data_IF_494967737846
#
_entry.id   IF_494967737846
#
_cell.length_a   1.000
_cell.length_b   1.000
_cell.length_c   1.000
_cell.angle_alpha   90.00
_cell.angle_beta   90.00
_cell.angle_gamma   90.00
#
_symmetry.space_group_name_H-M   'P 1'
#
loop_
_entity.id
_entity.type
_entity.pdbx_description
1 polymer ?
#
# COMPACT_ATOMS: atom_id res chain seq x y z
N UNK A 1 7.12 14.43 -1.80
CA UNK A 1 6.49 13.64 -1.97
C UNK A 1 6.89 11.72 -1.73
N UNK A 2 6.25 11.23 -0.97
CA UNK A 2 7.02 9.92 -1.21
C UNK A 2 5.98 9.25 -1.85
N UNK A 3 6.50 7.86 -2.43
CA UNK A 3 5.34 7.13 -3.38
C UNK A 3 4.21 6.33 -2.90
N UNK A 4 3.62 7.05 -1.75
CA UNK A 4 2.96 5.99 -1.09
C UNK A 4 1.54 7.05 -1.22
N UNK A 5 0.29 5.85 -2.16
CA UNK A 5 -1.03 6.48 -2.04
C UNK A 5 -1.87 6.04 -1.58
N UNK A 6 -3.01 6.18 -0.79
CA UNK A 6 -4.19 5.85 0.00
C UNK A 6 -5.11 6.04 -0.92
N UNK A 7 -6.41 5.33 -0.86
CA UNK A 7 -7.55 6.05 -1.33
C UNK A 7 -8.74 5.10 -0.95
N UNK A 8 -10.08 5.08 -0.83
CA UNK A 8 -11.08 3.99 -1.24
C UNK A 8 -10.97 3.07 -2.05
N UNK A 9 -10.67 1.86 -2.47
CA UNK A 9 -10.85 1.65 -3.60
C UNK A 9 -11.94 -0.01 -3.45
N UNK A 10 -12.75 -0.03 -4.29
CA UNK A 10 -13.45 -1.03 -4.02
C UNK A 10 -12.68 -2.67 -4.34
N UNK A 11 -12.81 -3.59 -3.61
CA UNK A 11 -12.34 -5.03 -3.57
C UNK A 11 -11.07 -4.71 -3.18
N UNK A 12 -10.40 -3.70 -2.68
CA UNK A 12 -8.98 -3.40 -2.12
C UNK A 12 -8.78 -4.11 -0.72
N UNK A 13 -8.13 -4.82 0.15
CA UNK A 13 -7.42 -5.03 1.51
C UNK A 13 -6.89 -3.75 2.60
N UNK A 14 -6.83 -2.76 1.58
CA UNK A 14 -6.38 -2.14 2.32
C UNK A 14 -7.26 -1.19 3.52
N UNK A 15 -6.07 -0.33 4.29
CA UNK A 15 -6.55 0.30 5.54
C UNK A 15 -7.67 1.74 5.03
N UNK A 16 -8.14 2.10 5.55
CA UNK A 16 -8.76 3.20 5.27
C UNK A 16 -8.64 4.69 6.19
N UNK A 17 -7.63 4.22 7.36
CA UNK A 17 -7.29 5.10 8.27
C UNK A 17 -5.55 5.06 8.64
N UNK A 18 -4.99 6.17 7.86
CA UNK A 18 -3.62 6.40 7.86
C UNK A 18 -3.07 7.70 8.11
N UNK A 19 -2.09 7.59 8.99
CA UNK A 19 -0.97 8.19 10.07
C UNK A 19 -0.03 8.46 9.24
N UNK A 20 1.09 9.60 9.31
CA UNK A 20 2.18 9.38 9.61
C UNK A 20 2.71 10.61 9.95
N UNK A 21 4.09 11.05 10.37
CA UNK A 21 4.59 11.75 11.36
C UNK A 21 5.06 12.54 10.35
N UNK A 22 5.65 14.08 11.03
CA UNK A 22 6.92 14.78 10.17
C UNK A 22 7.46 15.48 11.18
N UNK A 23 8.63 15.56 11.55
CA UNK A 23 9.86 15.93 12.03
C UNK A 23 10.79 17.71 11.25
N UNK A 24 10.67 19.08 12.10
CA UNK A 24 11.56 19.65 11.75
C UNK A 24 12.58 19.43 11.84
N UNK A 25 14.10 18.86 10.85
CA UNK A 25 14.72 18.38 11.30
C UNK A 25 15.90 19.94 11.43
N UNK A 26 15.64 21.03 10.70
CA UNK A 26 16.38 22.22 10.83
C UNK A 26 15.75 23.12 10.48
N UNK A 27 16.27 24.41 10.73
CA UNK A 27 15.42 25.90 10.28
C UNK A 27 16.98 27.26 10.07
N UNK A 28 17.02 27.30 9.39
CA UNK A 28 18.44 28.07 8.97
C UNK A 28 17.80 29.33 9.62
N UNK A 29 18.88 30.06 10.06
CA UNK A 29 18.38 31.56 10.43
C UNK A 29 19.39 32.58 10.06
N UNK A 30 20.28 32.18 9.06
CA UNK A 30 21.57 33.83 8.84
C UNK A 30 20.72 34.46 7.55
N UNK A 31 19.51 34.49 7.15
CA UNK A 31 19.04 35.21 6.04
C UNK A 31 17.83 35.82 6.85
N UNK A 32 17.43 37.05 6.03
CA UNK A 32 16.28 38.03 6.84
C UNK A 32 14.63 37.16 6.29
N UNK A 33 14.68 36.39 5.34
CA UNK A 33 13.54 35.81 4.59
C UNK A 33 12.84 34.79 5.82
N UNK A 34 11.56 35.33 6.00
CA UNK A 34 11.09 33.90 6.80
C UNK A 34 10.91 32.30 6.40
N UNK A 35 11.13 31.43 7.49
CA UNK A 35 11.30 29.98 7.14
C UNK A 35 9.39 29.90 6.63
N UNK A 36 9.47 29.01 5.58
CA UNK A 36 8.28 28.55 5.09
C UNK A 36 8.28 26.67 5.01
N UNK A 37 6.94 26.32 6.07
CA UNK A 37 6.91 25.19 5.80
C UNK A 37 5.51 24.94 6.32
N UNK A 38 4.85 23.97 5.73
CA UNK A 38 3.67 23.18 5.83
C UNK A 38 3.41 22.18 5.35
N UNK A 39 2.45 21.33 6.28
CA UNK A 39 2.45 19.66 5.99
C UNK A 39 1.07 19.30 6.12
N UNK A 40 0.44 18.09 5.02
CA UNK A 40 -0.47 17.65 5.34
C UNK A 40 -0.20 16.67 4.06
N UNK A 41 -1.48 16.43 3.48
CA UNK A 41 -1.86 15.65 2.37
C UNK A 41 -2.65 16.09 0.95
N UNK A 42 -1.85 15.56 0.00
CA UNK A 42 -2.54 16.10 -1.21
C UNK A 42 -3.27 15.21 -2.25
N UNK A 43 -4.09 15.50 -3.16
CA UNK A 43 -5.19 14.65 -3.67
C UNK A 43 -4.82 14.18 -5.05
N UNK A 44 -4.46 13.32 -5.58
CA UNK A 44 -4.48 13.26 -6.78
C UNK A 44 -5.24 13.34 -8.18
N UNK A 45 -6.48 13.47 -7.52
CA UNK A 45 -7.06 14.08 -8.73
C UNK A 45 -7.20 15.58 -9.04
N UNK A 46 -6.56 16.20 -8.16
CA UNK A 46 -6.18 18.03 -8.75
C UNK A 46 -4.95 18.59 -8.10
N UNK A 47 -4.29 17.87 -7.02
CA UNK A 47 -3.43 18.86 -6.91
C UNK A 47 -1.84 18.63 -7.16
N UNK A 48 -2.00 20.20 -8.24
CA UNK A 48 -0.66 20.23 -9.34
C UNK A 48 0.12 21.49 -8.32
N UNK A 49 1.26 20.93 -7.98
CA UNK A 49 2.41 21.96 -7.63
C UNK A 49 2.69 22.97 -8.83
N UNK A 50 2.89 24.20 -8.37
CA UNK A 50 3.57 25.01 -9.67
C UNK A 50 4.33 26.28 -8.75
N UNK A 51 5.62 26.50 -9.75
CA UNK A 51 6.14 27.17 -9.07
C UNK A 51 5.84 28.60 -9.48
N UNK A 52 5.39 29.25 -10.39
CA UNK A 52 4.62 30.37 -10.85
C UNK A 52 3.66 30.93 -9.84
N UNK A 53 2.97 31.89 -10.43
CA UNK A 53 2.03 32.78 -9.67
C UNK A 53 0.47 31.98 -9.88
N UNK A 54 -0.15 31.31 -8.33
CA UNK A 54 -1.57 30.78 -9.06
C UNK A 54 -2.01 31.60 -8.96
N UNK A 55 -3.53 31.60 -8.65
CA UNK A 55 -4.67 32.43 -8.19
C UNK A 55 -3.77 32.95 -7.61
N UNK A 56 -3.31 33.01 -6.44
CA UNK A 56 -2.21 33.76 -5.70
C UNK A 56 -1.18 34.51 -6.09
N UNK A 57 -0.30 35.34 -5.54
CA UNK A 57 0.92 35.61 -5.23
C UNK A 57 1.68 34.96 -4.48
N UNK A 58 2.95 34.07 -5.62
CA UNK A 58 3.99 32.79 -5.38
C UNK A 58 3.46 31.47 -5.78
N UNK A 59 4.59 30.44 -5.50
CA UNK A 59 4.51 28.92 -5.51
C UNK A 59 3.24 28.56 -4.77
N UNK A 60 2.19 27.63 -5.69
CA UNK A 60 1.41 26.76 -4.90
C UNK A 60 2.02 25.48 -3.63
N UNK A 61 1.78 26.02 -2.54
CA UNK A 61 2.00 25.30 -1.42
C UNK A 61 0.50 24.02 -0.97
N UNK A 62 0.91 22.91 -0.76
CA UNK A 62 0.03 22.48 0.59
C UNK A 62 -0.82 23.03 0.97
N UNK A 63 -2.42 22.50 0.61
CA UNK A 63 -3.51 23.49 1.13
C UNK A 63 -3.99 25.10 0.62
N UNK A 64 -3.37 25.16 -0.46
CA UNK A 64 -3.26 26.29 -1.77
C UNK A 64 -4.24 26.06 -2.67
N UNK A 65 -4.98 25.12 -2.95
CA UNK A 65 -5.88 24.73 -3.71
C UNK A 65 -7.30 23.85 -3.04
N UNK A 66 -7.99 23.37 -3.53
CA UNK A 66 -8.92 22.56 -2.70
C UNK A 66 -8.97 20.96 -3.05
N UNK A 67 -7.49 20.84 -3.43
CA UNK A 67 -7.53 18.81 -3.42
C UNK A 67 -6.12 18.95 -2.32
N UNK A 68 -5.63 19.80 -1.93
CA UNK A 68 -5.01 19.84 -0.43
C UNK A 68 -4.61 20.55 0.65
N UNK A 69 -4.50 19.51 1.49
CA UNK A 69 -4.97 19.58 2.90
C UNK A 69 -3.43 19.91 4.48
N UNK A 70 -3.30 21.74 4.49
CA UNK A 70 -2.09 22.08 5.20
C UNK A 70 -2.08 22.45 6.74
N UNK A 71 -0.99 22.45 6.72
CA UNK A 71 -1.23 22.65 8.59
C UNK A 71 0.32 23.45 8.71
N UNK A 72 0.68 24.37 9.57
CA UNK A 72 1.91 24.82 9.39
C UNK A 72 2.38 25.74 10.66
N UNK A 73 1.84 25.05 11.83
CA UNK A 73 2.21 25.24 13.34
C UNK A 73 1.08 26.15 14.19
N UNK A 74 0.76 27.04 12.93
CA UNK A 74 -0.26 28.32 13.46
C UNK A 74 -1.62 28.05 13.09
N UNK A 75 -1.73 27.57 11.56
CA UNK A 75 -2.72 27.75 10.57
C UNK A 75 -3.15 26.50 10.15
N UNK A 76 -3.93 25.97 10.24
CA UNK A 76 -5.12 25.44 9.13
C UNK A 76 -5.10 25.47 7.52
N UNK A 77 -5.03 25.06 6.38
CA UNK A 77 -5.02 26.11 5.06
C UNK A 77 -5.68 24.74 4.21
N UNK A 78 -6.50 25.45 3.70
CA UNK A 78 -7.51 24.99 2.78
C UNK A 78 -7.63 25.70 1.63
N UNK A 79 -7.78 25.75 0.28
CA UNK A 79 -7.64 26.51 -0.61
C UNK A 79 -7.88 27.95 -0.77
N UNK A 80 -6.32 28.12 -0.30
CA UNK A 80 -6.01 29.29 0.16
C UNK A 80 -5.77 30.36 1.29
N UNK A 81 -7.01 29.91 1.75
CA UNK A 81 -7.58 30.21 3.06
C UNK A 81 -7.12 29.51 4.47
N UNK A 82 -6.42 30.42 5.22
CA UNK A 82 -5.88 30.35 6.45
C UNK A 82 -6.96 30.12 7.71
N UNK A 83 -6.66 29.34 8.63
CA UNK A 83 -7.72 29.16 9.75
C UNK A 83 -6.66 28.78 11.20
N UNK A 84 -6.68 30.17 12.01
CA UNK A 84 -5.82 30.16 13.34
C UNK A 84 -6.19 28.83 13.57
N UNK A 85 -5.77 27.98 14.17
CA UNK A 85 -5.83 26.97 15.44
C UNK A 85 -4.18 26.64 16.46
N UNK A 86 -3.51 26.91 16.18
CA UNK A 86 -2.44 26.91 16.72
C UNK A 86 -1.71 27.83 17.35
N UNK A 87 -0.92 27.76 17.90
CA UNK A 87 0.03 28.57 19.47
C UNK A 87 0.59 29.57 18.42
N UNK A 88 1.59 28.78 17.85
CA UNK A 88 3.09 29.23 16.94
C UNK A 88 3.26 28.11 15.75
N UNK A 89 4.44 28.70 15.02
CA UNK A 89 5.29 28.46 13.85
C UNK A 89 5.39 27.09 14.33
N UNK A 90 5.81 26.43 13.47
CA UNK A 90 6.81 25.08 14.18
C UNK A 90 8.25 25.15 14.07
N UNK A 91 9.10 24.82 15.00
CA UNK A 91 10.50 25.22 14.96
C UNK A 91 11.34 23.58 15.26
N UNK A 92 12.14 23.88 14.97
CA UNK A 92 13.49 22.40 15.11
C UNK A 92 12.96 22.16 16.25
N UNK A 93 12.91 20.32 15.77
CA UNK A 93 12.43 19.66 16.98
C UNK A 93 10.98 19.13 17.21
N UNK A 94 10.25 20.39 16.58
CA UNK A 94 8.66 19.71 16.45
C UNK A 94 8.12 18.83 15.49
N UNK A 95 6.64 18.29 16.14
CA UNK A 95 6.97 17.08 14.92
C UNK A 95 5.03 17.39 14.68
N UNK A 96 5.06 16.60 13.58
CA UNK A 96 3.52 16.91 13.52
C UNK A 96 2.98 15.63 13.40
N UNK A 97 1.98 15.40 13.34
CA UNK A 97 1.47 14.12 13.13
C UNK A 97 0.02 14.90 12.50
N UNK A 98 -0.06 13.58 11.26
CA UNK A 98 -0.98 13.78 10.26
C UNK A 98 -1.68 12.55 10.18
N UNK A 99 -3.09 12.77 10.31
CA UNK A 99 -4.09 11.54 10.53
C UNK A 99 -4.82 11.77 9.16
N UNK A 100 -5.51 10.44 8.51
CA UNK A 100 -6.63 11.07 7.75
C UNK A 100 -7.70 9.32 7.29
N UNK A 101 -8.60 9.85 7.92
CA UNK A 101 -10.02 9.10 8.03
C UNK A 101 -10.33 8.93 6.35
N UNK A 102 -10.81 7.90 5.58
CA UNK A 102 -11.08 7.52 4.74
C UNK A 102 -12.89 7.10 4.57
N UNK A 103 -12.95 6.39 5.89
CA UNK A 103 -14.58 5.92 6.44
C UNK A 103 -15.18 7.06 6.70
N UNK A 104 -15.13 7.84 7.41
CA UNK A 104 -15.43 9.34 7.57
C UNK A 104 -14.89 10.57 7.11
N UNK A 105 -14.93 10.89 6.26
CA UNK A 105 -13.67 12.00 5.20
C UNK A 105 -13.38 12.93 6.02
N UNK A 106 -12.14 12.59 6.68
CA UNK A 106 -11.76 13.54 7.96
C UNK A 106 -10.20 13.58 8.22
N UNK A 107 -9.49 14.58 8.22
CA UNK A 107 -8.27 14.88 8.37
C UNK A 107 -8.26 15.98 9.70
N UNK A 108 -7.16 15.25 10.28
CA UNK A 108 -6.77 15.63 11.75
C UNK A 108 -5.19 16.04 11.68
N UNK A 109 -4.68 16.70 12.61
CA UNK A 109 -3.83 17.29 12.75
C UNK A 109 -3.55 16.86 13.86
N UNK A 110 -2.27 16.39 14.71
CA UNK A 110 -1.85 16.90 16.39
C UNK A 110 -0.39 17.78 16.08
N UNK A 111 0.09 18.27 17.06
CA UNK A 111 1.03 19.00 17.53
C UNK A 111 1.87 18.31 18.80
N UNK A 112 3.07 18.24 18.42
CA UNK A 112 3.78 17.21 19.64
C UNK A 112 3.07 16.36 20.04
N UNK A 113 2.49 15.77 19.55
CA UNK A 113 1.23 14.64 20.26
C UNK A 113 0.10 15.64 21.04
N UNK A 114 -0.21 16.73 20.67
CA UNK A 114 -1.61 17.30 21.55
C UNK A 114 -2.40 17.44 20.02
N UNK A 115 -3.65 16.96 20.33
CA UNK A 115 -4.47 16.94 19.50
C UNK A 115 -5.09 18.74 18.99
N UNK A 116 -5.16 19.29 17.83
CA UNK A 116 -5.63 20.56 17.34
C UNK A 116 -7.14 20.30 17.37
N UNK A 117 -7.44 21.11 18.00
CA UNK A 117 -9.40 21.15 17.83
C UNK A 117 -10.20 21.43 16.66
N UNK A 118 -9.16 21.26 15.62
CA UNK A 118 -10.05 21.74 14.48
C UNK A 118 -9.71 20.53 13.13
N UNK A 119 -10.94 20.58 12.30
CA UNK A 119 -10.61 19.03 11.42
C UNK A 119 -11.07 19.47 10.16
N UNK A 120 -11.09 18.91 8.84
CA UNK A 120 -10.62 19.33 7.69
C UNK A 120 -12.31 18.01 7.93
N UNK A 121 -13.15 17.94 6.96
CA UNK A 121 -14.47 17.33 7.18
C UNK A 121 -15.19 17.50 5.80
N UNK A 122 -16.06 16.56 5.27
CA UNK A 122 -16.94 16.36 4.07
C UNK A 122 -15.78 16.14 2.69
N UNK A 123 -14.57 16.07 2.73
CA UNK A 123 -13.79 16.15 1.47
C UNK A 123 -14.29 15.48 0.74
N UNK A 124 -13.87 15.63 -1.23
CA UNK A 124 -14.25 14.44 -1.91
C UNK A 124 -12.71 13.31 -1.96
N UNK A 125 -13.54 12.01 -1.66
CA UNK A 125 -12.37 10.70 -1.69
C UNK A 125 -11.69 9.67 -2.81
N UNK A 126 -12.38 10.98 -4.41
CA UNK A 126 -12.03 10.12 -5.37
C UNK A 126 -10.75 10.53 -5.42
N UNK A 127 -9.67 9.96 -6.35
CA UNK A 127 -8.37 9.48 -6.50
C UNK A 127 -7.79 8.90 -5.25
N UNK A 128 -6.29 9.32 -5.02
CA UNK A 128 -5.61 9.10 -3.87
C UNK A 128 -4.96 10.05 -3.09
N UNK A 129 -4.89 9.65 -1.65
CA UNK A 129 -4.34 10.25 -0.79
C UNK A 129 -2.77 10.29 -0.68
N UNK A 130 -2.19 11.41 -0.48
CA UNK A 130 -0.45 10.97 -0.16
C UNK A 130 0.49 12.10 0.66
N UNK A 131 1.20 11.68 1.67
CA UNK A 131 2.11 12.60 2.20
C UNK A 131 2.50 13.75 1.30
N UNK A 132 2.44 15.12 1.72
CA UNK A 132 3.17 16.18 1.15
C UNK A 132 3.64 17.33 1.94
N UNK A 133 4.59 17.63 2.03
CA UNK A 133 5.09 18.90 2.76
C UNK A 133 5.91 19.50 1.66
N UNK A 134 5.51 20.93 2.15
CA UNK A 134 6.06 22.33 1.64
C UNK A 134 7.10 23.26 1.83
N UNK A 135 8.36 23.17 1.57
CA UNK A 135 9.55 23.78 2.10
C UNK A 135 10.06 25.32 1.87
N UNK A 136 10.43 25.96 2.13
CA UNK A 136 11.61 27.21 1.59
C UNK A 136 12.98 26.40 1.51
N UNK A 137 13.70 26.64 1.04
CA UNK A 137 15.28 26.86 0.97
C UNK A 137 15.80 26.76 2.43
N UNK A 138 15.42 27.14 3.39
CA UNK A 138 15.90 27.56 4.92
C UNK A 138 15.38 26.31 5.54
N UNK A 139 14.25 25.14 5.27
CA UNK A 139 14.29 23.99 6.24
C UNK A 139 14.23 23.07 5.98
N UNK A 140 14.62 21.98 6.96
CA UNK A 140 14.91 20.41 6.08
C UNK A 140 13.66 19.65 6.82
N UNK A 141 13.07 18.66 6.87
CA UNK A 141 11.94 18.25 6.98
C UNK A 141 11.89 17.08 6.86
N UNK A 142 11.95 16.03 8.34
CA UNK A 142 11.79 14.58 7.96
C UNK A 142 10.12 13.96 7.78
N UNK A 143 9.69 13.00 6.94
CA UNK A 143 8.52 11.85 7.22
C UNK A 143 9.69 11.07 8.02
N UNK A 144 8.35 10.61 9.00
CA UNK A 144 8.13 9.02 9.53
C UNK A 144 7.20 8.44 9.05
N UNK A 145 7.17 7.26 8.76
CA UNK A 145 6.06 6.38 8.43
C UNK A 145 5.61 5.38 9.17
N UNK A 146 6.96 4.60 9.80
CA UNK A 146 6.53 3.87 10.61
C UNK A 146 7.13 2.90 9.96
N UNK A 147 7.33 1.80 11.07
CA UNK A 147 7.95 -0.08 10.55
C UNK A 147 9.62 0.91 10.81
N UNK A 148 10.24 0.27 9.98
CA UNK A 148 11.64 0.16 9.66
C UNK A 148 12.27 1.46 9.08
N UNK A 149 11.03 2.47 8.42
CA UNK A 149 11.18 3.81 7.78
C UNK A 149 11.16 5.09 8.64
N UNK A 150 11.39 4.63 10.18
CA UNK A 150 11.17 5.81 11.16
C UNK A 150 10.18 5.48 12.24
N UNK A 151 10.68 5.47 13.58
CA UNK A 151 9.87 4.63 14.75
C UNK A 151 8.57 6.01 14.98
N UNK A 152 7.79 5.81 14.95
CA UNK A 152 6.61 6.68 15.03
C UNK A 152 6.80 7.55 16.24
N UNK A 153 7.00 8.83 16.97
CA UNK A 153 7.18 9.21 18.06
C UNK A 153 5.88 9.45 19.00
N UNK A 154 4.89 9.62 18.62
CA UNK A 154 3.64 9.79 19.44
C UNK A 154 2.55 8.97 19.15
N UNK A 155 2.67 8.65 17.28
CA UNK A 155 1.98 7.08 17.59
C UNK A 155 0.64 7.22 16.74
N UNK A 156 0.28 6.53 16.03
CA UNK A 156 -0.94 6.37 15.42
C UNK A 156 -2.30 6.41 16.93
N UNK A 157 -3.06 7.35 17.10
CA UNK A 157 -3.96 7.02 18.30
C UNK A 157 -5.78 6.35 17.35
N UNK A 158 -6.00 5.81 18.31
CA UNK A 158 -7.43 4.73 17.79
C UNK A 158 -6.66 3.82 16.90
N UNK A 159 -7.73 3.67 16.00
CA UNK A 159 -7.59 3.16 14.61
C UNK A 159 -7.07 3.06 13.77
N UNK A 160 -5.86 3.68 13.57
CA UNK A 160 -5.36 4.45 12.48
C UNK A 160 -3.69 3.17 12.20
N UNK A 161 -3.90 3.25 10.96
CA UNK A 161 -2.77 2.23 10.24
C UNK A 161 -1.47 3.71 10.37
N UNK A 162 -0.38 3.20 10.62
CA UNK A 162 0.78 3.69 9.79
C UNK A 162 0.66 3.67 8.69
N UNK A 163 1.39 4.80 7.79
CA UNK A 163 1.30 5.08 6.30
C UNK A 163 2.16 4.16 5.18
N UNK A 164 2.81 3.29 6.05
CA UNK A 164 4.39 2.28 5.68
C UNK A 164 3.32 1.48 5.19
N UNK A 165 2.13 1.07 5.67
CA UNK A 165 1.65 -0.72 5.44
C UNK A 165 0.78 -0.28 4.07
N UNK A 166 1.05 0.83 3.32
CA UNK A 166 0.45 1.08 2.17
C UNK A 166 1.48 0.62 1.02
N UNK A 167 2.30 0.41 1.50
CA UNK A 167 3.46 0.48 0.41
C UNK A 167 3.88 -0.65 0.11
N UNK A 168 3.73 -1.19 -1.17
CA UNK A 168 4.35 -2.42 -1.69
C UNK A 168 5.82 -2.59 -2.32
N UNK A 169 6.21 -1.42 -2.54
CA UNK A 169 7.93 -1.22 -3.32
C UNK A 169 9.30 -0.52 -2.32
N UNK A 170 10.13 -0.48 -2.10
CA UNK A 170 11.19 0.71 -1.56
C UNK A 170 10.19 1.87 -1.32
N UNK A 171 10.64 2.59 -0.31
CA UNK A 171 10.51 3.92 -0.10
C UNK A 171 11.02 4.69 -0.96
N UNK A 172 10.73 5.66 -1.92
CA UNK A 172 11.35 6.94 -2.51
C UNK A 172 10.66 8.40 -2.43
N UNK A 173 11.53 9.37 -1.98
CA UNK A 173 10.74 10.92 -1.59
C UNK A 173 11.47 11.20 -3.27
N UNK A 174 10.13 12.07 -3.84
CA UNK A 174 10.40 12.68 -5.06
C UNK A 174 9.61 14.16 -4.93
N UNK A 175 10.77 15.09 -5.90
CA UNK A 175 9.93 16.15 -5.95
C UNK A 175 8.89 16.24 -6.83
N UNK A 176 7.51 17.43 -5.77
CA UNK A 176 5.97 16.97 -7.03
C UNK A 176 5.84 17.89 -8.09
N UNK A 177 7.51 18.20 -8.09
CA UNK A 177 7.58 19.15 -9.38
C UNK A 177 9.36 19.31 -9.97
N UNK A 178 9.15 18.58 -10.70
CA UNK A 178 10.73 18.72 -11.82
C UNK A 178 10.46 18.63 -12.98
N UNK A 179 11.33 19.78 -13.17
CA UNK A 179 12.08 20.00 -15.14
C UNK A 179 13.04 19.34 -15.17
N UNK A 180 13.40 18.33 -14.80
CA UNK A 180 14.43 17.30 -14.77
C UNK A 180 15.66 18.14 -14.59
N UNK A 181 17.26 17.21 -15.19
CA UNK A 181 18.03 17.87 -14.67
C UNK A 181 18.87 19.00 -15.78
N UNK A 182 18.51 20.42 -15.48
CA UNK A 182 18.62 21.61 -16.30
C UNK A 182 19.93 21.73 -16.43
N UNK A 183 20.93 21.45 -15.41
CA UNK A 183 22.00 22.17 -15.38
C UNK A 183 22.84 20.66 -16.65
N UNK A 184 22.17 20.20 -17.48
CA UNK A 184 22.40 19.02 -18.28
C UNK A 184 22.06 18.92 -19.66
N UNK A 185 20.56 19.60 -19.16
CA UNK A 185 19.61 20.56 -19.99
C UNK A 185 18.46 19.09 -20.72
N UNK A 186 18.88 18.20 -20.01
CA UNK A 186 17.64 17.18 -19.88
C UNK A 186 16.69 17.37 -19.43
N UNK A 187 15.69 17.75 -19.95
CA UNK A 187 14.13 18.23 -19.56
C UNK A 187 12.98 17.00 -19.70
N UNK A 188 12.99 17.14 -18.09
CA UNK A 188 11.62 15.72 -17.88
C UNK A 188 10.25 15.89 -17.94
N UNK A 189 9.94 14.82 -18.51
CA UNK A 189 8.77 15.01 -19.01
C UNK A 189 7.83 14.65 -17.83
N UNK A 190 6.39 14.72 -18.11
CA UNK A 190 5.07 14.89 -16.81
C UNK A 190 5.44 13.85 -15.42
N UNK A 191 5.70 13.95 -14.25
CA UNK A 191 5.59 12.96 -13.70
C UNK A 191 4.80 11.79 -13.34
N UNK A 192 5.34 10.64 -13.59
CA UNK A 192 4.34 9.65 -13.38
C UNK A 192 4.15 8.85 -11.82
N UNK A 193 4.30 9.45 -11.21
CA UNK A 193 4.53 8.86 -9.57
C UNK A 193 3.40 8.62 -9.20
N UNK A 194 2.32 9.82 -9.73
CA UNK A 194 0.62 9.95 -9.20
C UNK A 194 -0.14 8.45 -9.89
N UNK A 195 0.46 8.56 -11.22
CA UNK A 195 0.04 7.56 -11.95
C UNK A 195 0.28 5.99 -12.01
N UNK A 196 1.08 5.42 -11.23
CA UNK A 196 1.86 4.14 -11.38
C UNK A 196 1.93 3.32 -10.43
N UNK A 197 1.13 4.15 -9.05
CA UNK A 197 0.70 3.16 -7.48
C UNK A 197 -0.56 3.19 -7.43
N UNK A 198 -1.07 2.05 -8.22
CA UNK A 198 -2.44 1.56 -7.51
C UNK A 198 -2.83 0.47 -6.30
N UNK A 199 -3.57 0.45 -5.58
CA UNK A 199 -3.40 -0.42 -4.62
C UNK A 199 -3.97 -1.89 -5.37
N UNK A 200 -3.49 -2.79 -4.65
CA UNK A 200 -4.07 -4.25 -4.77
C UNK A 200 -5.46 -4.46 -4.95
N UNK A 201 -6.10 -4.65 -5.92
CA UNK A 201 -6.83 -4.81 -6.09
C UNK A 201 -7.13 -6.96 -6.79
N UNK A 202 -7.52 -7.81 -6.52
CA UNK A 202 -7.72 -8.99 -6.91
C UNK A 202 -8.54 -8.87 -7.94
N UNK A 203 -8.21 -9.02 -9.19
CA UNK A 203 -9.32 -9.23 -10.28
C UNK A 203 -8.84 -11.12 -11.41
N UNK A 204 -9.37 -11.98 -10.59
CA UNK A 204 -9.82 -13.21 -10.65
C UNK A 204 -10.64 -13.06 -12.15
N UNK A 205 -10.30 -14.27 -12.91
CA UNK A 205 -10.96 -14.53 -14.41
C UNK A 205 -12.83 -15.28 -13.64
N UNK A 206 -13.57 -14.63 -14.15
CA UNK A 206 -14.73 -15.43 -13.92
C UNK A 206 -14.80 -17.00 -14.49
N UNK A 207 -14.56 -17.76 -13.91
CA UNK A 207 -14.77 -19.18 -13.92
C UNK A 207 -16.31 -19.78 -13.96
N UNK A 208 -17.46 -18.95 -13.57
CA UNK A 208 -18.86 -19.27 -13.45
C UNK A 208 -19.46 -20.28 -14.62
N UNK A 209 -19.17 -19.48 -15.34
CA UNK A 209 -19.82 -20.11 -16.73
C UNK A 209 -19.40 -21.07 -17.34
N UNK A 210 -18.27 -21.91 -17.17
CA UNK A 210 -17.12 -22.63 -17.21
C UNK A 210 -17.33 -23.90 -17.25
N UNK A 211 -17.91 -24.62 -18.43
CA UNK A 211 -17.82 -25.90 -18.20
C UNK A 211 -16.89 -26.80 -18.67
N UNK A 212 -16.18 -27.72 -17.99
CA UNK A 212 -15.38 -28.85 -18.51
C UNK A 212 -15.85 -30.07 -19.08
N UNK A 213 -14.92 -30.56 -19.84
CA UNK A 213 -15.26 -31.83 -20.44
C UNK A 213 -15.19 -32.31 -19.63
N UNK A 214 -16.01 -33.63 -20.13
CA UNK A 214 -16.06 -35.07 -18.94
C UNK A 214 -14.89 -35.44 -18.73
N UNK A 215 -14.27 -35.68 -19.39
CA UNK A 215 -12.97 -36.17 -18.95
C UNK A 215 -12.25 -35.44 -17.78
N UNK A 216 -12.35 -33.97 -17.53
CA UNK A 216 -11.43 -33.33 -16.65
C UNK A 216 -12.42 -33.79 -15.53
N UNK A 217 -13.46 -34.49 -15.07
CA UNK A 217 -14.02 -34.95 -13.82
C UNK A 217 -13.40 -36.03 -13.55
N UNK A 218 -12.74 -36.69 -14.33
CA UNK A 218 -12.16 -37.90 -14.08
C UNK A 218 -11.16 -37.54 -13.97
N UNK A 219 -9.82 -36.84 -14.33
CA UNK A 219 -8.55 -36.50 -13.92
C UNK A 219 -8.48 -35.49 -12.98
N UNK A 220 -9.61 -34.89 -12.44
CA UNK A 220 -9.14 -33.48 -11.43
C UNK A 220 -8.96 -34.28 -9.99
N UNK A 221 -9.96 -35.50 -9.98
CA UNK A 221 -8.65 -36.40 -8.33
C UNK A 221 -7.19 -36.49 -8.59
N UNK A 222 -6.94 -37.04 -9.71
CA UNK A 222 -5.42 -37.37 -9.76
C UNK A 222 -4.92 -36.32 -9.45
N UNK A 223 -5.39 -35.34 -10.23
CA UNK A 223 -4.81 -33.50 -10.47
C UNK A 223 -4.80 -33.06 -8.77
N UNK A 224 -5.79 -33.05 -8.02
CA UNK A 224 -5.64 -32.82 -6.42
C UNK A 224 -4.97 -33.57 -5.66
N UNK A 225 -4.96 -34.69 -6.13
CA UNK A 225 -3.73 -35.82 -5.40
C UNK A 225 -2.41 -35.22 -5.86
N UNK A 226 -1.78 -35.21 -6.90
CA UNK A 226 -0.75 -34.61 -7.59
C UNK A 226 -0.16 -33.45 -7.24
N UNK A 227 -1.91 -32.43 -6.83
CA UNK A 227 -1.18 -30.95 -6.49
C UNK A 227 -0.79 -31.35 -4.70
N UNK A 228 -1.42 -31.67 -4.18
CA UNK A 228 -1.26 -32.46 -2.75
C UNK A 228 0.47 -33.27 -2.15
N UNK A 229 0.95 -33.76 -3.64
CA UNK A 229 2.22 -34.56 -3.08
C UNK A 229 2.96 -32.97 -3.55
N UNK A 230 2.77 -32.89 -4.32
CA UNK A 230 3.70 -31.18 -4.32
C UNK A 230 3.76 -30.38 -3.73
N UNK A 231 2.67 -30.04 -2.77
CA UNK A 231 2.56 -29.37 -1.54
C UNK A 231 3.28 -29.78 -0.14
N UNK A 232 3.20 -31.24 -0.04
CA UNK A 232 4.04 -32.15 0.72
C UNK A 232 5.38 -32.49 0.83
N UNK A 233 5.31 -32.34 -0.09
CA UNK A 233 7.67 -32.34 -0.53
C UNK A 233 7.99 -31.13 -0.50
N UNK A 234 7.36 -30.06 -1.08
CA UNK A 234 7.52 -28.61 -0.72
C UNK A 234 7.92 -28.35 1.14
N UNK A 235 6.51 -29.04 1.89
CA UNK A 235 7.18 -28.53 3.07
C UNK A 235 8.08 -29.79 3.96
N UNK A 236 7.83 -30.76 3.24
CA UNK A 236 9.23 -31.57 4.18
C UNK A 236 10.54 -31.18 3.54
N UNK A 237 10.96 -30.83 2.37
CA UNK A 237 12.18 -30.27 2.35
C UNK A 237 12.43 -29.15 2.88
N UNK A 238 11.22 -27.99 3.61
CA UNK A 238 11.38 -26.96 4.58
C UNK A 238 11.37 -27.54 5.95
N UNK A 239 11.63 -28.95 6.25
CA UNK A 239 11.91 -29.44 7.30
C UNK A 239 10.45 -29.70 8.30
N UNK A 240 9.28 -29.53 7.34
CA UNK A 240 7.80 -29.86 8.23
C UNK A 240 7.95 -31.47 8.64
N UNK A 241 7.53 -31.91 9.16
CA UNK A 241 6.64 -33.15 9.74
C UNK A 241 5.38 -33.43 10.42
N UNK A 242 4.78 -34.86 10.06
CA UNK A 242 3.30 -34.53 10.71
C UNK A 242 3.30 -34.44 12.21
N UNK A 243 2.18 -33.83 12.22
CA UNK A 243 1.82 -34.23 13.49
C UNK A 243 0.05 -33.76 13.95
N UNK A 244 -0.42 -34.73 14.49
CA UNK A 244 -1.94 -34.47 14.61
C UNK A 244 -2.37 -32.62 14.94
N UNK A 245 -1.75 -31.50 15.28
CA UNK A 245 -1.82 -30.46 15.61
C UNK A 245 -0.94 -29.61 14.92
N UNK A 246 -1.65 -28.63 14.20
CA UNK A 246 -0.47 -27.53 13.59
C UNK A 246 0.39 -27.03 14.52
N UNK A 247 1.25 -26.61 14.21
CA UNK A 247 2.78 -26.68 15.18
C UNK A 247 3.62 -25.53 14.57
N UNK A 248 3.69 -24.03 14.74
CA UNK A 248 5.00 -23.36 13.50
C UNK A 248 6.26 -23.30 13.72
N UNK A 249 6.40 -24.00 15.78
CA UNK A 249 7.86 -23.72 16.55
C UNK A 249 8.53 -25.09 16.36
N UNK A 250 7.50 -26.01 16.24
CA UNK A 250 7.97 -27.48 15.89
C UNK A 250 7.96 -27.63 14.68
N UNK A 251 7.56 -27.00 13.78
CA UNK A 251 7.38 -27.62 12.10
C UNK A 251 6.41 -28.78 11.67
N UNK A 252 5.27 -28.94 12.65
CA UNK A 252 4.23 -30.52 12.72
C UNK A 252 3.07 -29.64 11.87
N UNK A 253 2.39 -30.21 10.69
CA UNK A 253 1.40 -30.20 10.18
C UNK A 253 0.46 -31.43 9.92
N UNK A 254 -1.14 -31.07 10.25
CA UNK A 254 -1.51 -32.18 10.50
C UNK A 254 -1.75 -33.22 8.83
N UNK A 255 -1.73 -32.04 7.45
CA UNK A 255 -2.04 -32.50 6.14
C UNK A 255 -0.89 -33.23 5.76
N UNK A 256 0.22 -33.30 6.49
CA UNK A 256 1.32 -33.90 6.08
C UNK A 256 1.15 -35.38 6.20
N UNK A 257 -0.17 -35.91 4.97
CA UNK A 257 -0.39 -37.05 5.08
C UNK A 257 -0.72 -37.59 3.79
N UNK A 258 -1.00 -38.89 3.33
CA UNK A 258 -1.61 -39.03 1.76
C UNK A 258 -2.77 -38.50 1.96
N UNK A 259 -3.31 -37.89 0.31
CA UNK A 259 -4.48 -37.41 0.13
C UNK A 259 -5.76 -38.21 -0.10
N UNK A 260 -5.95 -39.86 0.40
CA UNK A 260 -6.81 -40.27 0.68
C UNK A 260 -7.25 -40.16 2.50
N UNK A 261 -6.30 -39.92 3.24
CA UNK A 261 -6.28 -40.01 4.86
C UNK A 261 -6.29 -38.53 5.07
N UNK A 262 -6.65 -37.37 4.10
CA UNK A 262 -6.39 -35.79 4.22
C UNK A 262 -8.41 -35.57 5.17
N UNK A 263 -8.29 -34.66 6.31
CA UNK A 263 -9.32 -34.62 6.95
C UNK A 263 -10.39 -34.44 5.64
N UNK A 264 -11.90 -34.47 5.45
CA UNK A 264 -12.96 -34.58 4.34
C UNK A 264 -12.92 -33.16 3.69
N UNK A 265 -12.89 -32.08 4.61
CA UNK A 265 -12.73 -30.42 4.08
C UNK A 265 -11.44 -30.11 3.27
N UNK A 266 -10.18 -30.54 3.85
CA UNK A 266 -9.01 -30.54 3.06
C UNK A 266 -9.18 -31.18 1.91
N UNK A 267 -9.65 -32.37 1.77
CA UNK A 267 -9.69 -33.15 0.76
C UNK A 267 -10.71 -32.40 -0.09
N UNK A 268 -11.89 -31.60 0.13
CA UNK A 268 -12.52 -31.54 -0.70
C UNK A 268 -12.28 -29.98 -1.25
N UNK A 269 -10.93 -29.24 -0.19
CA UNK A 269 -10.99 -27.88 -0.90
C UNK A 269 -9.64 -27.86 -1.89
N UNK A 270 -8.85 -29.00 -1.73
CA UNK A 270 -8.24 -29.69 -2.89
C UNK A 270 -8.58 -30.23 -4.40
N UNK A 271 -10.02 -30.92 -4.43
CA UNK A 271 -10.67 -31.04 -5.68
C UNK A 271 -11.48 -29.66 -5.98
N UNK A 272 -11.78 -29.03 -5.27
CA UNK A 272 -12.35 -27.89 -5.81
C UNK A 272 -11.37 -27.00 -6.08
N UNK A 273 -10.00 -26.70 -5.75
CA UNK A 273 -9.06 -25.70 -6.25
C UNK A 273 -8.45 -26.74 -7.30
N UNK A 274 -8.44 -27.96 -7.45
CA UNK A 274 -8.53 -28.77 -9.08
C UNK A 274 -8.86 -28.39 -10.31
N UNK A 275 -10.37 -28.39 -10.09
CA UNK A 275 -11.51 -28.28 -10.91
C UNK A 275 -11.36 -26.39 -11.18
N UNK A 276 -11.21 -25.76 -10.24
CA UNK A 276 -11.31 -24.37 -10.63
C UNK A 276 -9.90 -23.64 -10.99
N UNK A 277 -8.90 -24.42 -10.88
CA UNK A 277 -7.35 -24.68 -11.78
C UNK A 277 -7.73 -24.84 -13.33
N UNK A 278 -8.24 -25.84 -13.52
CA UNK A 278 -8.98 -26.53 -15.04
C UNK A 278 -10.12 -25.51 -15.32
N UNK A 279 -11.05 -25.22 -14.70
CA UNK A 279 -12.08 -24.33 -15.03
C UNK A 279 -10.99 -22.94 -15.91
N UNK A 280 -10.15 -22.40 -15.17
CA UNK A 280 -9.11 -21.52 -15.35
C UNK A 280 -8.88 -21.63 -16.82
N UNK A 281 -8.35 -22.62 -16.48
CA UNK A 281 -7.11 -23.01 -18.26
C UNK A 281 -8.11 -22.75 -19.26
N UNK A 282 -9.48 -23.36 -19.05
CA UNK A 282 -10.43 -22.92 -20.38
C UNK A 282 -10.63 -21.86 -20.61
N UNK A 283 -11.34 -21.30 -19.65
CA UNK A 283 -11.30 -19.44 -19.46
C UNK A 283 -10.60 -18.69 -19.62
N UNK A 284 -8.78 -18.94 -20.01
CA UNK A 284 -7.73 -18.64 -20.58
C UNK A 284 -7.69 -19.44 -21.90
N UNK A 285 -8.56 -20.06 -22.43
CA UNK A 285 -8.74 -20.43 -24.49
C UNK A 285 -7.37 -21.43 -24.76
N UNK A 286 -7.48 -22.14 -23.23
CA UNK A 286 -6.88 -23.70 -23.50
C UNK A 286 -7.52 -24.48 -23.59
N UNK A 287 -7.27 -25.50 -25.13
CA UNK A 287 -8.42 -26.41 -25.13
C UNK A 287 -7.33 -27.75 -23.91
N UNK A 288 -8.08 -27.88 -23.10
CA UNK A 288 -7.52 -29.48 -22.45
C UNK A 288 -8.05 -30.83 -23.29
N UNK A 289 -6.57 -31.15 -23.68
CA UNK A 289 -6.93 -32.99 -24.69
C UNK A 289 -6.42 -33.81 -23.74
N UNK A 290 -6.91 -35.55 -23.63
CA UNK A 290 -6.63 -36.29 -22.74
C UNK A 290 -5.87 -37.47 -23.93
N UNK A 291 -4.56 -37.04 -23.50
CA UNK A 291 -3.99 -37.96 -24.93
C UNK A 291 -2.99 -39.22 -23.69
N UNK A 292 -2.36 -40.10 -24.92
CA UNK A 292 -1.43 -41.09 -24.31
C UNK A 292 -0.02 -39.91 -23.64
N UNK A 293 0.73 -39.78 -22.64
CA UNK A 293 1.97 -39.57 -22.11
C UNK A 293 2.80 -40.06 -23.55
N UNK A 294 3.64 -39.55 -24.17
CA UNK A 294 4.97 -39.76 -24.73
C UNK A 294 5.88 -40.94 -24.09
N UNK A 295 6.14 -40.41 -23.02
CA UNK A 295 6.53 -41.48 -21.74
C UNK A 295 5.61 -41.50 -20.63
N UNK A 296 6.66 -42.89 -20.20
CA UNK A 296 5.62 -43.62 -18.70
C UNK A 296 6.45 -42.44 -17.32
N UNK A 297 5.32 -41.66 -17.20
CA UNK A 297 5.37 -40.92 -15.86
C UNK A 297 6.36 -41.94 -14.90
N UNK A 298 7.14 -40.90 -13.80
CA UNK A 298 8.01 -42.00 -13.21
C UNK A 298 7.84 -40.24 -11.27
N UNK A 299 7.27 -41.21 -10.49
CA UNK A 299 7.25 -40.28 -8.92
C UNK A 299 8.59 -39.70 -9.28
N UNK A 300 8.82 -38.47 -8.68
CA UNK A 300 9.95 -37.56 -7.99
C UNK A 300 9.80 -38.85 -7.04
N UNK A 301 11.76 -39.11 -6.68
CA UNK A 301 11.80 -39.32 -5.61
C UNK A 301 12.75 -38.08 -4.69
N UNK A 302 12.33 -38.44 -3.49
CA UNK A 302 12.86 -37.58 -2.23
C UNK A 302 14.26 -37.46 -1.89
N UNK A 303 14.88 -37.28 -1.93
CA UNK A 303 16.34 -37.36 -1.31
C UNK A 303 16.58 -37.87 0.47
N UNK A 304 16.54 -39.37 0.05
CA UNK A 304 16.67 -39.64 1.57
C UNK A 304 17.66 -38.57 2.48
N UNK A 305 17.11 -37.83 3.81
CA UNK A 305 18.15 -37.14 4.66
C UNK A 305 18.17 -38.24 5.65
#
# INVERSE_FOLDING_TARGET
MPNILVGVVDGSSLFKRWYFEAEVEHIEQMTKSEPFIRIGWGNTSGFKPFTGSGDHWGCSAVGSDFYSYGFDGLNMVFGGKERPVGHRKLRRGDVVGCSLDLLVPEIRFTFNGQPIHATFRNFNIDGFFFPVMSLSAKVSCRFIFGGTHGRLKYGPRGSFSPIIEALDKAVHVEECISFGELSKTIYGGPSTILHTSQPFVPQPIDISGISLPSFAHEIHQKFAENLHELWAMRKIDAGWTWGENRNEQNRKHPCLTTFDRLPSDEQQYNLNLATDTMKTVEALGYHMILDKPPTRTRPLRLPQT
#
